data_IF_411380000100
#
_entry.id   IF_411380000100
#
_cell.length_a   1.000
_cell.length_b   1.000
_cell.length_c   1.000
_cell.angle_alpha   90.00
_cell.angle_beta   90.00
_cell.angle_gamma   90.00
#
_symmetry.space_group_name_H-M   'P 1'
#
loop_
_entity.id
_entity.type
_entity.pdbx_description
1 polymer ?
#
# COMPACT_ATOMS: atom_id res chain seq x y z
N UNK A 1 -1.98 0.79 0.94
CA UNK A 1 -0.45 0.39 1.07
C UNK A 1 0.51 1.22 0.67
N UNK A 2 1.18 1.74 1.32
CA UNK A 2 2.16 2.63 0.72
C UNK A 2 3.01 2.99 1.90
N UNK A 3 4.57 3.32 1.84
CA UNK A 3 5.62 2.94 2.64
C UNK A 3 5.51 4.29 2.97
N UNK A 4 5.89 4.57 4.41
CA UNK A 4 6.32 5.81 4.78
C UNK A 4 7.05 6.11 5.20
N UNK A 5 8.52 5.74 4.04
CA UNK A 5 10.10 5.79 4.71
C UNK A 5 10.66 5.76 3.26
N UNK A 6 10.11 5.63 2.26
CA UNK A 6 11.16 4.98 0.69
C UNK A 6 9.78 5.09 -0.09
N UNK A 7 10.53 5.42 -1.42
CA UNK A 7 9.42 5.18 -2.30
C UNK A 7 9.24 3.85 -3.01
N UNK A 8 7.69 3.60 -3.19
CA UNK A 8 6.50 2.80 -3.76
C UNK A 8 5.87 3.19 -5.22
N UNK A 9 6.01 1.00 -5.53
CA UNK A 9 4.52 1.28 -6.69
C UNK A 9 3.26 1.60 -6.18
N UNK A 10 2.36 2.34 -6.35
CA UNK A 10 0.75 2.46 -5.75
C UNK A 10 0.58 1.35 -6.07
N UNK A 11 -1.04 0.88 -6.10
CA UNK A 11 -2.12 -0.25 -6.78
C UNK A 11 -2.25 0.20 -7.87
N UNK A 12 -1.76 1.07 -9.32
CA UNK A 12 -1.86 1.33 -10.55
C UNK A 12 -0.36 1.20 -11.29
N UNK A 13 0.55 1.18 -10.21
CA UNK A 13 2.10 0.64 -10.45
C UNK A 13 2.92 1.86 -10.72
N UNK A 14 2.46 3.31 -10.67
CA UNK A 14 2.79 4.48 -10.25
C UNK A 14 4.10 4.50 -9.09
N UNK A 15 5.08 4.70 -9.34
CA UNK A 15 6.19 5.35 -7.92
C UNK A 15 5.89 6.69 -7.83
N UNK A 16 6.03 6.40 -6.51
CA UNK A 16 5.35 7.48 -5.36
C UNK A 16 6.32 7.62 -4.17
N UNK A 17 6.55 8.85 -3.77
CA UNK A 17 7.49 9.06 -2.56
C UNK A 17 6.20 9.29 -1.10
N UNK A 18 7.02 9.45 -0.05
CA UNK A 18 6.30 8.93 0.82
C UNK A 18 5.74 9.92 1.39
N UNK A 19 4.14 10.41 1.57
CA UNK A 19 2.68 11.42 2.05
C UNK A 19 2.59 11.87 0.62
N UNK A 20 3.04 11.12 -0.86
CA UNK A 20 2.19 11.48 -1.82
C UNK A 20 0.76 10.83 -1.71
N UNK A 21 -0.08 11.34 -2.38
CA UNK A 21 -1.45 10.57 -3.43
C UNK A 21 -1.02 9.70 -4.03
N UNK A 22 -2.02 8.66 -3.73
CA UNK A 22 -1.56 6.99 -4.08
C UNK A 22 -2.46 6.42 -4.61
N UNK A 23 -3.31 5.05 -5.86
CA UNK A 23 -4.04 4.78 -6.05
C UNK A 23 -3.83 3.41 -5.07
N UNK A 24 -5.05 3.35 -4.61
CA UNK A 24 -5.30 1.66 -4.04
C UNK A 24 -4.86 0.85 -5.07
N UNK A 25 -5.40 -0.67 -4.52
CA UNK A 25 -5.73 -1.90 -5.58
C UNK A 25 -6.84 -1.52 -6.55
N UNK A 26 -7.97 -1.16 -6.29
CA UNK A 26 -9.27 -0.74 -6.84
C UNK A 26 -8.84 0.12 -8.06
N UNK A 27 -7.88 0.80 -7.76
CA UNK A 27 -7.28 1.88 -8.55
C UNK A 27 -8.35 3.41 -8.39
N UNK A 28 -8.18 3.88 -7.14
CA UNK A 28 -9.08 4.78 -6.26
C UNK A 28 -7.88 5.73 -5.77
N UNK A 29 -7.88 7.09 -6.15
CA UNK A 29 -6.88 8.05 -5.76
C UNK A 29 -7.03 7.92 -4.06
N UNK A 30 -5.75 7.84 -3.03
CA UNK A 30 -6.30 8.31 -2.01
C UNK A 30 -4.98 9.04 -1.52
N UNK A 31 -5.42 9.90 -0.76
CA UNK A 31 -4.38 10.69 0.41
C UNK A 31 -4.10 9.42 1.76
N UNK A 32 -2.25 9.66 1.66
CA UNK A 32 -1.62 8.83 2.86
C UNK A 32 -2.93 8.94 4.19
N UNK A 33 -3.53 8.26 4.98
CA UNK A 33 -4.53 7.88 5.99
C UNK A 33 -5.49 7.77 5.67
N UNK A 34 -6.17 7.67 4.88
CA UNK A 34 -7.56 7.34 4.33
C UNK A 34 -7.77 6.21 4.55
N UNK A 35 -9.01 5.59 4.57
CA UNK A 35 -9.54 4.01 4.21
C UNK A 35 -9.32 3.62 2.72
N UNK A 36 -8.48 2.56 2.52
CA UNK A 36 -8.13 1.87 1.10
C UNK A 36 -8.54 0.39 1.15
N UNK A 37 -8.44 0.07 -0.09
CA UNK A 37 -8.53 -1.40 -0.93
C UNK A 37 -7.10 -1.95 -0.71
N UNK A 38 -6.72 -2.84 0.31
CA UNK A 38 -5.71 -4.17 -0.02
C UNK A 38 -5.71 -4.71 -1.35
N UNK A 39 -5.00 -5.72 -1.29
CA UNK A 39 -4.82 -6.37 -2.81
C UNK A 39 -5.91 -7.52 -2.88
N UNK A 40 -6.76 -7.60 -2.01
CA UNK A 40 -7.53 -8.54 -1.80
C UNK A 40 -8.59 -8.58 -2.22
N UNK A 41 -9.02 -6.93 -1.50
CA UNK A 41 -10.29 -6.14 -2.30
C UNK A 41 -10.84 -5.92 -0.67
N UNK A 42 -9.88 -5.87 0.29
CA UNK A 42 -10.69 -5.40 1.72
C UNK A 42 -10.62 -4.21 2.09
N UNK A 43 -11.41 -3.31 2.26
CA UNK A 43 -11.58 -2.10 2.79
C UNK A 43 -10.98 -1.96 4.44
N UNK A 44 -9.66 -1.31 4.27
CA UNK A 44 -8.89 -1.28 5.66
C UNK A 44 -8.58 0.33 6.34
N UNK A 45 -8.66 0.32 7.30
CA UNK A 45 -7.78 1.59 8.19
C UNK A 45 -6.24 1.60 7.51
N UNK A 46 -5.58 2.64 7.92
CA UNK A 46 -4.27 2.74 7.96
C UNK A 46 -3.22 2.13 8.58
N UNK A 47 -4.73 1.68 10.07
CA UNK A 47 -3.54 0.99 11.01
C UNK A 47 -3.54 -0.45 11.37
N UNK A 48 -4.84 -1.00 10.35
CA UNK A 48 -4.99 -2.07 10.38
C UNK A 48 -4.21 -3.04 9.53
N UNK A 49 -3.79 -4.49 9.94
CA UNK A 49 -3.37 -5.46 9.48
C UNK A 49 -4.12 -5.77 7.57
N UNK A 50 -3.28 -6.08 6.79
CA UNK A 50 -3.52 -6.01 5.21
C UNK A 50 -2.77 -7.16 4.47
N UNK A 51 -3.19 -7.50 2.95
CA UNK A 51 -2.83 -8.16 2.40
C UNK A 51 -1.70 -7.21 1.38
N UNK A 52 -0.76 -7.47 1.38
CA UNK A 52 0.55 -7.45 0.16
C UNK A 52 -0.02 -7.94 -1.19
N UNK A 53 1.05 -7.35 -2.44
CA UNK A 53 0.68 -8.06 -3.41
C UNK A 53 0.88 -9.70 -4.56
N UNK A 54 1.68 -9.87 -2.90
CA UNK A 54 2.19 -11.26 -3.32
C UNK A 54 0.50 -12.42 -2.26
N UNK A 55 -0.45 -11.34 -1.23
CA UNK A 55 -0.91 -12.18 -0.81
C UNK A 55 -0.53 -12.38 0.79
N UNK A 56 0.54 -11.73 1.07
CA UNK A 56 0.71 -11.94 2.44
C UNK A 56 0.18 -10.90 3.52
N UNK A 57 -0.41 -11.93 4.73
CA UNK A 57 -1.33 -10.65 5.62
C UNK A 57 0.07 -9.66 6.28
N UNK A 58 -0.29 -8.45 6.31
CA UNK A 58 1.04 -7.29 6.97
C UNK A 58 0.43 -7.11 8.29
N UNK A 59 1.78 -6.57 9.15
CA UNK A 59 1.22 -5.23 10.09
C UNK A 59 1.63 -4.16 9.49
N UNK A 60 1.25 -3.08 9.82
CA UNK A 60 1.35 -1.84 9.41
C UNK A 60 2.84 -1.01 10.50
N UNK A 61 3.88 -0.55 9.25
CA UNK A 61 5.08 -0.69 9.45
C UNK A 61 6.36 -1.89 9.13
N UNK A 62 5.82 -2.64 9.20
CA UNK A 62 6.53 -4.01 8.68
C UNK A 62 6.85 -3.79 6.93
N UNK A 63 8.02 -4.45 6.23
CA UNK A 63 7.99 -4.42 5.47
C UNK A 63 7.21 -5.50 4.57
N UNK A 64 6.63 -4.94 2.91
CA UNK A 64 5.50 -5.57 2.43
C UNK A 64 5.86 -5.55 1.04
N UNK A 65 4.97 -6.33 0.25
CA UNK A 65 5.92 -6.00 -1.61
C UNK A 65 4.94 -5.11 -2.30
N UNK A 66 5.00 -4.11 -2.85
CA UNK A 66 4.35 -3.24 -3.62
C UNK A 66 4.09 -3.73 -5.00
N UNK A 67 3.19 -2.84 -6.06
CA UNK A 67 2.39 -3.51 -7.02
C UNK A 67 3.28 -4.09 -7.55
N UNK A 68 4.89 -3.89 -8.19
CA UNK A 68 6.04 -4.77 -8.74
C UNK A 68 6.96 -5.51 -7.81
N UNK A 69 6.17 -6.15 -6.94
CA UNK A 69 6.45 -7.16 -6.10
C UNK A 69 8.25 -6.61 -5.80
N UNK A 70 8.10 -5.55 -5.13
CA UNK A 70 9.74 -5.29 -4.74
C UNK A 70 8.91 -4.76 -3.22
N UNK A 71 9.95 -5.43 -2.62
CA UNK A 71 10.52 -5.45 -0.88
C UNK A 71 10.38 -3.82 -0.66
N UNK A 72 9.43 -3.26 0.20
CA UNK A 72 9.73 -2.13 0.80
C UNK A 72 9.24 -1.92 2.29
N UNK A 73 9.88 -1.20 2.95
CA UNK A 73 10.01 -0.51 4.52
C UNK A 73 8.42 0.03 3.87
N UNK A 74 7.60 -0.28 5.76
CA UNK A 74 6.67 0.02 6.25
C UNK A 74 6.41 1.73 6.04
#
# INVERSE_FOLDING_TARGET
MYSKTEDFYDGAGYLRKPGESYYDAEGILRIPGEEYFDYQGFLRKPDEPFYDSQGFLRIPGENFYDKKDFLRQG
#
